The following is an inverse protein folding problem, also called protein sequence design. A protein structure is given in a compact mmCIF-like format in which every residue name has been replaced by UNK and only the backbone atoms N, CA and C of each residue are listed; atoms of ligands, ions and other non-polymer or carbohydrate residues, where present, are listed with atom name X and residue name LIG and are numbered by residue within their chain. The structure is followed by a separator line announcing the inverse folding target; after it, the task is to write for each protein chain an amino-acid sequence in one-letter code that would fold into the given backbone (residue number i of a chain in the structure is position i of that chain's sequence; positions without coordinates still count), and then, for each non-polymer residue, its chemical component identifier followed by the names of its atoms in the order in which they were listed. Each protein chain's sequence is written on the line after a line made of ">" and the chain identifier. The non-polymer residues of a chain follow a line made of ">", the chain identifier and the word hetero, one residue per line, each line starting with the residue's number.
data_IF_200038641459
#
_entry.id   IF_200038641459
#
_cell.length_a   1.000
_cell.length_b   1.000
_cell.length_c   1.000
_cell.angle_alpha   90.00
_cell.angle_beta   90.00
_cell.angle_gamma   90.00
#
_symmetry.space_group_name_H-M   'P 1'
#
loop_
_entity.id
_entity.type
_entity.pdbx_description
1 polymer ?
#
# COMPACT_ATOMS: atom_id res chain seq x y z
N UNK A 1 -3.57 23.06 21.68
CA UNK A 1 -2.37 21.78 21.30
C UNK A 1 -2.80 21.47 19.56
N UNK A 2 -1.38 21.40 19.53
CA UNK A 2 -1.69 21.65 17.61
C UNK A 2 -1.55 19.92 17.39
N UNK A 3 -2.44 19.10 16.71
CA UNK A 3 -2.62 17.93 16.21
C UNK A 3 -2.30 17.60 14.98
N UNK A 4 -1.76 16.54 14.56
CA UNK A 4 -1.36 16.66 13.22
C UNK A 4 -2.27 14.94 12.44
N UNK A 5 -2.56 15.06 11.35
CA UNK A 5 -3.05 13.44 11.07
C UNK A 5 -2.03 13.16 10.04
N UNK A 6 -2.15 11.54 9.79
CA UNK A 6 -0.99 10.75 8.73
C UNK A 6 -2.09 11.48 7.08
N UNK A 7 -0.79 11.70 6.30
CA UNK A 7 -1.37 11.61 5.25
C UNK A 7 -1.44 11.31 3.71
N UNK A 8 -2.66 10.88 3.49
CA UNK A 8 -2.73 9.86 2.60
C UNK A 8 -1.90 9.84 0.79
N UNK A 9 -1.28 11.61 0.68
CA UNK A 9 -0.74 11.24 -0.50
C UNK A 9 1.07 11.04 0.19
N UNK A 10 1.07 10.88 1.51
CA UNK A 10 2.70 10.61 1.73
C UNK A 10 2.84 9.15 2.01
N UNK A 11 0.98 8.36 2.35
CA UNK A 11 1.45 7.36 2.44
C UNK A 11 1.33 6.40 0.79
N UNK A 12 0.79 6.98 -0.04
CA UNK A 12 1.06 6.29 -1.20
C UNK A 12 2.33 6.63 -1.83
N UNK A 13 2.91 7.47 -1.84
CA UNK A 13 4.41 8.00 -2.16
C UNK A 13 5.19 7.11 -1.41
N UNK A 14 5.18 6.99 -0.21
CA UNK A 14 6.32 5.78 0.45
C UNK A 14 5.64 4.30 -0.05
N UNK A 15 4.58 4.01 -0.30
CA UNK A 15 4.10 2.60 -0.53
C UNK A 15 4.68 2.53 -2.25
N UNK A 16 4.53 3.60 -3.09
CA UNK A 16 5.35 3.08 -3.87
C UNK A 16 6.46 3.06 -4.25
N UNK A 17 7.62 4.14 -3.45
CA UNK A 17 8.93 3.64 -3.29
C UNK A 17 9.17 2.49 -2.62
N UNK A 18 8.79 2.32 -1.50
CA UNK A 18 8.60 0.63 -1.14
C UNK A 18 8.22 -0.62 -2.00
N UNK A 19 7.73 -0.30 -3.05
CA UNK A 19 7.49 -1.35 -4.14
C UNK A 19 8.64 -1.47 -5.20
N UNK A 20 8.79 -0.09 -5.29
CA UNK A 20 10.18 -0.03 -6.43
C UNK A 20 11.39 -0.80 -5.59
N UNK A 21 11.78 -0.61 -4.66
CA UNK A 21 12.67 -0.81 -3.99
C UNK A 21 12.65 -2.50 -3.79
N UNK A 22 11.42 -2.99 -3.25
CA UNK A 22 11.08 -4.42 -3.37
C UNK A 22 11.09 -5.45 -4.36
N UNK A 23 11.04 -4.39 -5.36
CA UNK A 23 10.98 -5.42 -6.82
C UNK A 23 12.45 -5.23 -7.19
N UNK A 24 13.90 -4.44 -7.07
CA UNK A 24 15.15 -4.41 -7.00
C UNK A 24 14.96 -3.80 -8.38
N UNK A 25 14.72 -2.83 -8.68
CA UNK A 25 14.76 -2.47 -10.13
C UNK A 25 14.86 -0.45 -10.11
N UNK A 26 16.05 -0.09 -11.31
CA UNK A 26 15.81 1.24 -12.01
C UNK A 26 14.06 1.86 -11.95
N UNK A 27 13.45 2.67 -11.82
CA UNK A 27 12.18 3.29 -11.19
C UNK A 27 11.86 2.90 -13.46
N UNK A 28 12.48 3.32 -14.24
CA UNK A 28 12.35 2.97 -15.54
C UNK A 28 11.94 1.51 -15.85
N UNK A 29 12.55 0.32 -15.27
CA UNK A 29 11.89 -1.19 -15.61
C UNK A 29 11.21 -1.88 -15.10
N UNK A 30 10.93 -1.51 -13.93
CA UNK A 30 9.83 -1.68 -12.91
C UNK A 30 8.92 -1.15 -13.37
N UNK A 31 7.64 -1.93 -13.79
CA UNK A 31 6.22 -2.02 -14.35
C UNK A 31 5.47 -2.26 -13.43
N UNK A 32 5.15 -0.98 -12.45
CA UNK A 32 3.78 -1.52 -11.30
C UNK A 32 2.61 -1.07 -12.05
N UNK A 33 1.66 -2.60 -11.59
CA UNK A 33 0.50 -2.60 -11.95
C UNK A 33 -0.44 -1.36 -11.10
N UNK A 34 -0.59 -0.43 -12.13
CA UNK A 34 -0.86 0.64 -11.61
C UNK A 34 -2.49 0.80 -11.11
N UNK A 35 -3.64 0.02 -11.66
CA UNK A 35 -4.71 -0.80 -11.12
C UNK A 35 -4.93 -0.97 -10.30
N UNK A 36 -3.67 -2.30 -9.62
CA UNK A 36 -3.96 -2.95 -8.78
C UNK A 36 -3.42 -2.41 -7.28
N UNK A 37 -1.67 -1.27 -7.65
CA UNK A 37 -2.08 -0.39 -6.59
C UNK A 37 -2.81 0.60 -6.04
N UNK A 38 -3.59 1.16 -7.29
CA UNK A 38 -5.00 2.21 -6.93
C UNK A 38 -6.11 1.28 -6.11
N UNK A 39 -6.53 -0.24 -6.75
CA UNK A 39 -7.21 -0.70 -5.73
C UNK A 39 -6.64 -1.30 -4.28
N UNK A 40 -5.43 -1.18 -3.98
CA UNK A 40 -4.93 -1.87 -2.85
C UNK A 40 -4.96 -0.55 -1.92
N UNK A 41 -4.64 0.44 -2.17
CA UNK A 41 -3.98 1.71 -1.92
C UNK A 41 -5.82 2.36 -1.16
N UNK A 42 -6.44 2.17 -2.41
CA UNK A 42 -8.07 2.85 -1.78
C UNK A 42 -8.82 1.74 -0.85
N UNK A 43 -8.23 0.62 -0.75
CA UNK A 43 -9.25 -0.58 0.12
C UNK A 43 -8.13 -0.18 1.37
N UNK A 44 -7.44 -0.16 1.45
CA UNK A 44 -6.44 0.07 2.97
C UNK A 44 -6.66 1.14 3.26
N UNK A 45 -6.18 2.60 2.72
CA UNK A 45 -7.17 3.89 3.25
C UNK A 45 -8.19 4.03 3.51
N UNK A 46 -9.76 3.14 3.14
CA UNK A 46 -10.97 3.14 3.87
C UNK A 46 -10.52 3.13 5.29
N UNK A 47 -11.80 4.15 6.01
CA UNK A 47 -12.04 4.10 7.74
C UNK A 47 -12.01 3.24 7.99
N UNK A 48 -12.60 2.24 7.49
CA UNK A 48 -13.08 0.57 7.49
C UNK A 48 -12.18 -0.14 8.07
N UNK A 49 -11.02 -0.13 7.22
CA UNK A 49 -9.85 -0.87 7.10
C UNK A 49 -8.67 -0.26 8.13
N UNK A 50 -8.51 1.08 8.19
CA UNK A 50 -7.51 1.58 8.49
C UNK A 50 -8.26 3.13 9.25
N UNK A 51 -9.11 2.64 10.29
CA UNK A 51 -9.18 3.31 11.82
C UNK A 51 -8.01 4.65 11.98
N UNK A 52 -6.91 4.10 12.31
CA UNK A 52 -5.83 4.66 12.83
C UNK A 52 -5.33 6.20 12.16
N UNK A 53 -5.76 6.27 10.51
CA UNK A 53 -5.62 7.42 9.61
C UNK A 53 -6.35 8.67 9.84
N UNK A 54 -7.42 7.96 10.59
CA UNK A 54 -8.27 9.27 10.72
C UNK A 54 -8.55 9.88 11.78
N UNK A 55 -7.73 9.50 13.26
CA UNK A 55 -7.35 10.32 14.58
C UNK A 55 -6.44 11.22 14.16
N UNK A 56 -6.02 12.00 15.13
CA UNK A 56 -5.41 13.27 15.55
C UNK A 56 -4.17 12.43 16.70
N UNK A 57 -2.92 13.10 16.12
CA UNK A 57 -1.89 12.55 16.77
C UNK A 57 -1.23 13.74 17.34
N UNK A 58 -0.82 13.75 18.79
CA UNK A 58 -0.29 14.98 19.06
C UNK A 58 1.24 15.51 18.32
N UNK A 59 1.87 14.41 17.34
CA UNK A 59 3.23 15.01 17.11
C UNK A 59 3.32 14.57 15.78
N UNK A 60 4.15 15.35 14.84
CA UNK A 60 4.15 14.55 13.34
C UNK A 60 4.63 13.49 13.10
N UNK A 61 6.05 13.25 14.34
CA UNK A 61 6.66 11.78 14.58
C UNK A 61 5.87 10.87 14.87
N UNK A 62 4.47 10.87 15.17
CA UNK A 62 3.63 9.63 15.47
C UNK A 62 2.70 9.66 14.38
N UNK A 63 2.18 10.31 13.12
CA UNK A 63 1.89 10.43 12.91
C UNK A 63 2.24 10.19 11.16
N UNK A 64 3.60 10.26 10.99
CA UNK A 64 4.85 9.69 10.50
C UNK A 64 5.17 8.23 10.41
N UNK A 65 5.12 7.69 11.72
CA UNK A 65 5.11 6.03 11.79
C UNK A 65 3.38 5.08 11.17
N UNK A 66 2.55 5.83 11.14
CA UNK A 66 1.19 5.47 11.11
C UNK A 66 1.29 5.50 9.54
N UNK A 67 1.79 6.65 8.77
CA UNK A 67 2.28 6.50 7.21
C UNK A 67 2.88 5.15 6.90
N UNK A 68 4.03 5.29 7.44
CA UNK A 68 5.62 4.19 7.34
C UNK A 68 4.32 2.84 7.53
N UNK A 69 4.15 2.38 8.46
CA UNK A 69 3.37 1.27 8.87
C UNK A 69 2.43 1.01 7.44
N UNK A 70 1.64 2.38 7.09
CA UNK A 70 0.70 1.86 6.46
C UNK A 70 1.22 1.69 5.01
N UNK A 71 2.32 2.49 4.43
CA UNK A 71 2.68 2.01 3.66
C UNK A 71 3.28 1.09 2.92
N UNK A 72 3.94 0.13 4.01
CA UNK A 72 4.64 -1.18 4.69
C UNK A 72 3.45 -2.27 4.36
N UNK A 73 2.27 -1.63 4.62
CA UNK A 73 1.17 -3.30 4.49
C UNK A 73 0.15 -2.77 2.99
N UNK A 74 0.63 -1.41 2.85
CA UNK A 74 0.16 -1.62 0.98
C UNK A 74 1.17 -1.90 0.04
N UNK A 75 2.18 -2.11 0.48
CA UNK A 75 3.42 -3.03 -0.43
C UNK A 75 3.22 -4.07 -0.45
N UNK A 76 2.89 -4.84 0.88
CA UNK A 76 3.02 -6.08 0.98
C UNK A 76 2.15 -6.62 0.67
N UNK A 77 0.89 -6.07 1.07
CA UNK A 77 -0.56 -6.82 -0.02
C UNK A 77 -0.54 -6.61 -1.50
N UNK A 78 0.17 -5.70 -2.16
CA UNK A 78 0.56 -5.80 -3.71
C UNK A 78 0.83 -6.71 -3.62
N UNK A 79 2.18 -6.89 -3.13
CA UNK A 79 3.00 -8.07 -3.92
C UNK A 79 2.81 -9.84 -3.35
N UNK A 80 1.72 -9.86 -2.13
CA UNK A 80 0.93 -10.60 -2.32
C UNK A 80 -0.01 -11.29 -3.15
N UNK A 81 -0.35 -10.25 -3.59
CA UNK A 81 -1.58 -10.14 -4.65
C UNK A 81 -0.80 -10.70 -5.93
N UNK A 82 -0.04 -9.96 -6.48
CA UNK A 82 1.06 -10.05 -7.52
C UNK A 82 1.23 -11.78 -7.27
N UNK A 83 2.01 -12.39 -6.22
CA UNK A 83 2.28 -13.55 -5.95
C UNK A 83 1.17 -14.75 -6.20
N UNK A 84 0.14 -14.34 -5.62
CA UNK A 84 -0.72 -15.31 -5.72
C UNK A 84 -1.86 -15.38 -7.73
N UNK A 85 -2.20 -14.31 -7.72
CA UNK A 85 -1.94 -14.05 -9.19
C UNK A 85 -1.58 -15.15 -10.11
N UNK A 86 0.18 -14.96 -10.10
CA UNK A 86 0.64 -15.90 -10.54
C UNK A 86 1.11 -17.24 -9.89
N UNK A 87 -0.14 -17.42 -8.91
CA UNK A 87 -0.07 -19.16 -8.95
C UNK A 87 -1.13 -20.20 -9.67
N UNK A 88 -0.25 -20.72 -9.80
CA UNK A 88 -0.74 -22.17 -10.69
C UNK A 88 -1.84 -22.59 -10.55
N UNK A 89 -2.29 -22.55 -9.15
CA UNK A 89 -3.90 -22.64 -9.02
C UNK A 89 -4.53 -22.07 -8.76
N UNK A 90 -4.30 -20.97 -8.71
CA UNK A 90 -5.44 -19.72 -8.79
C UNK A 90 -5.26 -19.08 -10.65
N UNK A 91 -4.60 -19.49 -11.17
CA UNK A 91 -4.59 -19.76 -12.63
C UNK A 91 -5.86 -20.51 -12.97
N UNK A 92 -5.77 -21.44 -12.84
CA UNK A 92 -6.63 -22.49 -13.13
C UNK A 92 -8.34 -22.61 -12.64
N UNK A 93 -8.28 -22.12 -11.48
CA UNK A 93 -9.89 -21.62 -10.81
C UNK A 93 -9.97 -20.13 -11.85
N UNK A 94 -9.09 -19.65 -12.07
CA UNK A 94 -9.88 -18.56 -12.62
C UNK A 94 -10.55 -18.58 -13.98
N UNK A 95 -9.63 -20.10 -14.70
CA UNK A 95 -10.03 -20.34 -15.99
C UNK A 95 -11.39 -21.05 -15.89
N UNK A 96 -12.12 -21.52 -14.57
CA UNK A 96 -13.29 -21.81 -14.64
C UNK A 96 -14.68 -21.17 -14.13
N UNK A 97 -14.11 -19.98 -13.91
CA UNK A 97 -15.44 -18.87 -13.87
C UNK A 97 -15.23 -17.67 -15.00
#
# INVERSE_FOLDING_TARGET
>A
MNTVYPVRLFIRNKARDKLLEALGGNPSEVSLDGSLLWDVTNTLLQPTTSPNLYRPYPSRDLAAQVEEQTADEIASAYIRIKQQATNPLVQRLNQLL
#
